data_IF_138528357762
#
_entry.id   IF_138528357762
#
_cell.length_a   1.000
_cell.length_b   1.000
_cell.length_c   1.000
_cell.angle_alpha   90.00
_cell.angle_beta   90.00
_cell.angle_gamma   90.00
#
_symmetry.space_group_name_H-M   'P 1'
#
loop_
_entity.id
_entity.type
_entity.pdbx_description
1 polymer ?
#
# COMPACT_ATOMS: atom_id res chain seq x y z
N UNK A 1 -17.80 0.92 -16.21
CA UNK A 1 -16.89 1.98 -16.72
C UNK A 1 -15.23 2.14 -16.42
N UNK A 2 -14.65 1.03 -17.24
CA UNK A 2 -13.31 1.25 -16.72
C UNK A 2 -12.63 2.39 -16.79
N UNK A 3 -12.09 2.85 -15.51
CA UNK A 3 -11.16 3.99 -15.26
C UNK A 3 -9.83 3.60 -15.98
N UNK A 4 -9.47 4.02 -17.04
CA UNK A 4 -8.65 3.68 -17.79
C UNK A 4 -6.73 4.51 -17.26
N UNK A 5 -6.97 5.73 -16.18
CA UNK A 5 -6.33 6.58 -15.58
C UNK A 5 -5.40 5.74 -14.90
N UNK A 6 -4.19 6.61 -15.43
CA UNK A 6 -2.73 5.81 -14.83
C UNK A 6 -2.70 6.58 -13.24
N UNK A 7 -2.08 5.64 -12.90
CA UNK A 7 -1.39 6.16 -11.37
C UNK A 7 -1.07 7.58 -11.45
N UNK A 8 -0.10 7.80 -12.48
CA UNK A 8 0.24 8.96 -12.27
C UNK A 8 -0.80 10.23 -12.47
N UNK A 9 -2.36 9.87 -12.91
CA UNK A 9 -3.08 10.61 -13.14
C UNK A 9 -4.03 10.60 -11.53
N UNK A 10 -4.08 9.83 -11.05
CA UNK A 10 -4.42 9.79 -9.73
C UNK A 10 -4.38 10.09 -8.64
N UNK A 11 -2.62 10.16 -8.26
CA UNK A 11 -1.79 10.04 -7.33
C UNK A 11 -0.84 10.77 -7.38
N UNK A 12 -0.35 11.96 -6.53
CA UNK A 12 0.44 13.19 -6.78
C UNK A 12 2.21 12.57 -6.67
N UNK A 13 2.11 11.30 -5.48
CA UNK A 13 3.65 10.91 -5.80
C UNK A 13 2.91 9.19 -5.29
N UNK A 14 4.32 8.60 -4.88
CA UNK A 14 4.31 6.83 -4.83
C UNK A 14 3.34 6.81 -3.52
N UNK A 15 4.01 7.76 -2.24
CA UNK A 15 3.27 7.62 -0.71
C UNK A 15 1.76 7.95 -0.89
N UNK A 16 1.08 8.86 -2.01
CA UNK A 16 -0.40 9.04 -2.08
C UNK A 16 -1.41 7.96 -2.64
N UNK A 17 0.06 7.18 -3.76
CA UNK A 17 -0.29 5.65 -4.58
C UNK A 17 -0.82 4.87 -3.07
N UNK A 18 0.26 4.61 -2.41
CA UNK A 18 0.04 3.56 -1.54
C UNK A 18 -1.12 4.14 -0.55
N UNK A 19 -1.25 4.84 -0.37
CA UNK A 19 -2.42 5.03 0.87
C UNK A 19 -3.44 5.27 0.10
N UNK A 20 -3.73 5.31 -1.32
CA UNK A 20 -4.90 4.84 -1.79
C UNK A 20 -5.40 3.45 -1.96
N UNK A 21 -3.77 3.03 -2.42
CA UNK A 21 -4.36 1.42 -2.22
C UNK A 21 -4.82 0.94 -1.11
N UNK A 22 -4.08 1.17 -0.16
CA UNK A 22 -4.32 0.74 1.18
C UNK A 22 -5.65 1.20 1.52
N UNK A 23 -6.48 2.49 1.95
CA UNK A 23 -7.57 3.04 1.89
C UNK A 23 -8.71 2.15 0.85
N UNK A 24 -8.40 1.32 -0.12
CA UNK A 24 -9.07 0.46 -0.85
C UNK A 24 -9.09 -0.64 -1.03
N UNK A 25 -8.27 -1.52 0.02
CA UNK A 25 -8.50 -2.80 0.30
C UNK A 25 -8.89 -2.72 2.19
N UNK A 26 -8.68 -1.86 2.86
CA UNK A 26 -9.32 -1.51 3.59
C UNK A 26 -11.17 -1.39 3.61
N UNK A 27 -11.43 -0.71 2.63
CA UNK A 27 -12.20 -0.58 2.00
C UNK A 27 -13.47 -1.49 1.15
N UNK A 28 -12.59 -2.33 0.55
CA UNK A 28 -13.13 -3.40 0.33
C UNK A 28 -13.04 -4.77 1.23
N UNK A 29 -12.17 -4.93 2.05
CA UNK A 29 -12.54 -5.89 3.33
C UNK A 29 -13.84 -4.92 4.32
N UNK A 30 -13.93 -3.94 4.56
CA UNK A 30 -15.14 -3.52 5.62
C UNK A 30 -16.66 -4.10 4.31
N UNK A 31 -16.16 -3.75 2.91
CA UNK A 31 -17.63 -4.45 2.46
C UNK A 31 -17.48 -5.59 2.42
N UNK A 32 -16.79 -6.54 2.28
CA UNK A 32 -16.67 -7.76 2.65
C UNK A 32 -17.32 -8.45 3.72
N UNK A 33 -16.64 -7.88 4.64
CA UNK A 33 -16.94 -8.59 6.09
C UNK A 33 -18.86 -7.89 6.63
N UNK A 34 -18.94 -6.74 6.76
CA UNK A 34 -20.06 -6.22 7.40
C UNK A 34 -21.55 -6.14 6.01
N UNK A 35 -20.73 -6.54 5.05
CA UNK A 35 -22.14 -6.53 3.90
C UNK A 35 -21.82 -7.99 3.23
N UNK A 36 -21.31 -8.49 3.31
CA UNK A 36 -21.28 -9.99 2.29
C UNK A 36 -20.51 -9.76 1.59
N UNK A 37 -20.79 -8.83 0.54
CA UNK A 37 -19.85 -8.45 -0.63
C UNK A 37 -18.59 -9.72 -1.14
N UNK A 38 -18.85 -10.32 -2.32
CA UNK A 38 -17.60 -10.68 -2.89
C UNK A 38 -16.37 -9.89 -3.26
N UNK A 39 -14.80 -10.43 -2.73
CA UNK A 39 -14.24 -9.31 -3.23
C UNK A 39 -13.11 -10.65 -3.64
N UNK A 40 -12.00 -10.66 -4.56
CA UNK A 40 -10.82 -11.22 -4.66
C UNK A 40 -10.12 -11.21 -3.24
N UNK A 41 -9.70 -12.04 -2.57
CA UNK A 41 -8.76 -12.49 -1.49
C UNK A 41 -7.54 -11.46 -1.29
N UNK A 42 -6.78 -11.45 -2.59
CA UNK A 42 -5.78 -10.33 -2.82
C UNK A 42 -6.02 -8.73 -2.80
N UNK A 43 -7.86 -8.74 -3.08
CA UNK A 43 -7.97 -7.10 -2.60
C UNK A 43 -8.08 -6.53 -1.57
N UNK A 44 -8.10 -7.92 -0.01
CA UNK A 44 -8.20 -7.52 1.10
C UNK A 44 -7.33 -7.57 2.13
N UNK A 45 -7.54 -7.25 3.28
CA UNK A 45 -6.43 -6.46 4.19
C UNK A 45 -6.73 -7.03 5.54
N UNK A 46 -6.30 -8.24 6.40
CA UNK A 46 -5.84 -8.11 7.83
C UNK A 46 -5.25 -7.59 8.32
N UNK A 47 -5.60 -7.49 9.77
CA UNK A 47 -4.42 -6.89 10.54
C UNK A 47 -4.67 -7.94 12.08
N UNK A 48 -3.58 -8.61 12.02
CA UNK A 48 -3.36 -9.50 13.74
C UNK A 48 -3.80 -8.61 14.54
N UNK A 49 -4.93 -9.35 15.35
CA UNK A 49 -5.38 -8.33 16.67
C UNK A 49 -4.33 -8.64 17.69
N UNK A 50 -3.05 -9.39 17.56
CA UNK A 50 -2.39 -9.47 18.47
C UNK A 50 -1.02 -8.27 18.29
N UNK A 51 -1.51 -7.59 16.74
CA UNK A 51 -0.20 -6.37 17.04
C UNK A 51 -0.38 -5.72 18.60
N UNK A 52 1.18 -5.08 18.46
CA UNK A 52 1.03 -4.54 19.93
C UNK A 52 1.27 -3.07 19.10
N UNK A 53 0.17 -2.05 19.74
CA UNK A 53 0.09 -0.96 19.75
C UNK A 53 -0.66 -0.50 18.11
N UNK A 54 -1.80 -1.63 18.16
CA UNK A 54 -2.73 -1.90 17.22
C UNK A 54 -3.63 -0.38 16.98
N UNK A 55 -4.03 -0.20 18.36
CA UNK A 55 -4.67 1.56 18.47
C UNK A 55 -3.77 2.33 18.03
N UNK A 56 -2.83 2.76 17.85
CA UNK A 56 -2.08 4.12 17.70
C UNK A 56 -2.08 3.87 15.71
N UNK A 57 -1.89 2.73 15.40
CA UNK A 57 -2.00 1.72 13.96
C UNK A 57 -3.31 2.83 13.66
N UNK A 58 -4.02 2.17 14.18
CA UNK A 58 -5.63 2.66 13.83
C UNK A 58 -5.85 4.52 14.23
N UNK A 59 -5.31 4.80 14.90
CA UNK A 59 -5.73 6.32 14.87
C UNK A 59 -4.51 7.27 13.90
N UNK A 60 -3.15 6.26 13.85
CA UNK A 60 -2.59 6.82 12.16
C UNK A 60 -2.96 6.70 11.02
N UNK A 61 -4.10 5.71 10.65
CA UNK A 61 -4.42 5.19 9.54
C UNK A 61 -5.42 6.29 9.64
N UNK A 62 -6.60 6.10 10.50
CA UNK A 62 -7.83 7.29 10.51
C UNK A 62 -7.69 8.71 10.23
N UNK A 63 -6.80 9.32 10.71
CA UNK A 63 -6.47 10.84 11.11
C UNK A 63 -5.43 11.09 9.53
N UNK A 64 -5.54 10.13 8.84
CA UNK A 64 -4.61 11.08 7.68
C UNK A 64 -5.11 12.37 6.62
N UNK A 65 -4.62 13.49 7.04
CA UNK A 65 -5.15 14.47 6.09
C UNK A 65 -5.36 14.60 4.79
N UNK A 66 -6.16 14.60 3.99
CA UNK A 66 -5.71 14.78 2.55
C UNK A 66 -5.80 16.27 1.88
N UNK A 67 -4.89 16.59 1.23
CA UNK A 67 -4.45 18.02 0.75
C UNK A 67 -5.23 18.02 -0.12
N UNK A 68 -5.94 19.32 -0.79
CA UNK A 68 -6.40 20.24 -1.61
C UNK A 68 -5.88 20.16 -2.62
N UNK A 69 -5.98 19.87 -3.47
CA UNK A 69 -5.15 20.74 -4.65
C UNK A 69 -6.10 20.75 -6.03
N UNK A 70 -5.39 21.48 -6.76
CA UNK A 70 -6.37 21.88 -8.50
C UNK A 70 -6.32 21.30 -9.20
N UNK A 71 -5.32 19.76 -9.07
CA UNK A 71 -5.04 19.08 -10.21
C UNK A 71 -5.94 17.90 -10.40
N UNK A 72 -6.83 17.72 -9.22
CA UNK A 72 -7.74 16.39 -9.00
C UNK A 72 -7.26 15.36 -8.73
N UNK A 73 -5.84 15.28 -8.65
CA UNK A 73 -5.03 14.19 -7.73
C UNK A 73 -5.28 13.89 -6.61
N UNK A 74 -5.21 12.66 -6.22
CA UNK A 74 -5.33 12.66 -4.83
C UNK A 74 -4.17 12.85 -3.70
N UNK A 75 -3.44 13.79 -3.19
CA UNK A 75 -2.12 14.00 -2.36
C UNK A 75 -2.41 14.03 -0.87
N UNK A 76 -1.16 13.60 -0.59
CA UNK A 76 -1.31 13.91 1.04
C UNK A 76 -0.75 15.37 1.62
N UNK A 77 -0.57 15.45 2.32
CA UNK A 77 -0.01 16.46 3.80
C UNK A 77 1.42 15.67 3.72
N UNK A 78 2.69 16.56 3.31
CA UNK A 78 4.00 15.75 4.27
C UNK A 78 4.06 16.12 5.76
N UNK A 79 4.99 15.13 6.07
CA UNK A 79 5.06 15.07 7.58
C UNK A 79 5.65 16.39 8.59
N UNK A 80 6.19 17.57 7.81
CA UNK A 80 6.60 18.76 8.74
C UNK A 80 4.75 19.48 8.22
N UNK A 81 4.40 19.06 7.26
CA UNK A 81 3.11 20.06 7.10
C UNK A 81 2.07 19.64 8.43
N UNK A 82 1.35 18.25 8.06
CA UNK A 82 0.99 17.78 9.16
C UNK A 82 1.59 18.09 10.51
N UNK A 83 2.25 18.34 10.92
CA UNK A 83 2.94 18.81 12.07
C UNK A 83 2.69 20.33 12.67
N UNK A 84 2.73 21.48 11.37
CA UNK A 84 2.94 22.86 11.77
C UNK A 84 1.30 22.70 11.50
N UNK A 85 0.43 22.27 10.47
CA UNK A 85 -1.25 22.76 10.23
C UNK A 85 -1.35 21.80 11.05
N UNK A 86 -1.82 20.59 11.82
CA UNK A 86 -2.67 19.61 12.15
C UNK A 86 -2.21 19.12 13.32
N UNK A 87 -0.92 19.73 13.88
CA UNK A 87 -0.11 18.98 15.22
C UNK A 87 -0.15 17.36 15.10
N UNK A 88 -0.58 17.31 14.43
CA UNK A 88 -0.34 15.32 14.31
C UNK A 88 1.29 15.22 14.32
N UNK A 89 1.78 14.07 14.89
CA UNK A 89 2.59 13.04 15.22
C UNK A 89 2.91 12.83 13.84
N UNK A 90 4.43 12.29 12.99
CA UNK A 90 4.72 11.68 12.18
C UNK A 90 4.13 9.82 12.40
N UNK A 91 3.21 9.65 10.94
CA UNK A 91 2.76 8.06 11.12
C UNK A 91 3.46 7.53 11.12
N UNK A 92 4.64 7.37 11.70
CA UNK A 92 5.33 5.76 11.19
C UNK A 92 4.75 4.66 11.25
N UNK A 93 3.78 4.30 12.19
CA UNK A 93 3.57 3.00 11.92
C UNK A 93 1.99 2.68 10.83
N UNK A 94 1.65 3.89 10.17
CA UNK A 94 1.20 4.16 9.01
C UNK A 94 1.61 3.97 7.99
N UNK A 95 2.77 4.38 7.73
CA UNK A 95 3.87 4.85 6.87
C UNK A 95 4.32 3.25 6.39
N UNK A 96 4.31 2.59 7.78
CA UNK A 96 5.05 1.11 7.54
C UNK A 96 3.83 0.08 6.80
N UNK A 97 2.65 0.05 7.08
CA UNK A 97 1.62 -0.03 6.79
C UNK A 97 1.67 0.05 5.18
N UNK A 98 1.50 1.35 4.85
CA UNK A 98 1.98 1.81 3.45
C UNK A 98 2.85 1.22 2.63
N UNK A 99 3.71 0.74 3.03
CA UNK A 99 4.79 0.67 2.36
C UNK A 99 4.89 -0.78 1.51
N UNK A 100 4.02 -1.61 2.14
CA UNK A 100 3.75 -3.08 2.13
C UNK A 100 2.63 -3.11 0.96
N UNK A 101 2.34 -1.91 0.43
CA UNK A 101 1.22 -1.75 -0.62
C UNK A 101 2.35 -1.43 -2.14
N UNK A 102 2.92 -1.49 -2.12
CA UNK A 102 4.50 -1.08 -3.15
C UNK A 102 4.57 -2.54 -3.76
N UNK A 103 4.06 -2.27 -4.83
CA UNK A 103 4.49 -3.03 -5.50
C UNK A 103 5.89 -4.22 -5.89
N UNK A 104 6.11 -5.34 -5.93
CA UNK A 104 7.35 -6.05 -5.94
C UNK A 104 7.75 -5.70 -6.91
N UNK A 105 8.98 -5.05 -7.32
CA UNK A 105 9.51 -5.33 -8.59
C UNK A 105 9.67 -6.21 -9.18
N UNK A 106 9.05 -6.15 -10.56
CA UNK A 106 9.53 -7.78 -11.32
C UNK A 106 10.67 -8.05 -11.60
N UNK A 107 11.47 -8.34 -10.24
CA UNK A 107 12.59 -9.21 -11.19
C UNK A 107 12.56 -10.25 -11.90
N UNK A 108 12.52 -10.02 -13.20
CA UNK A 108 12.51 -10.86 -14.45
C UNK A 108 13.73 -11.52 -14.28
N UNK A 109 13.34 -12.95 -13.24
CA UNK A 109 14.68 -13.50 -12.97
C UNK A 109 15.29 -13.71 -14.41
N UNK A 110 16.52 -13.41 -14.26
CA UNK A 110 17.47 -13.94 -15.45
C UNK A 110 17.03 -15.70 -15.45
N UNK A 111 16.82 -16.03 -16.85
CA UNK A 111 16.35 -17.58 -17.12
C UNK A 111 17.53 -18.25 -16.26
N UNK A 112 17.29 -19.01 -14.90
CA UNK A 112 18.12 -19.75 -14.51
C UNK A 112 18.45 -20.78 -15.58
N UNK A 113 19.75 -20.79 -16.22
CA UNK A 113 20.46 -21.20 -17.44
C UNK A 113 21.08 -22.93 -16.71
N UNK A 114 20.10 -23.74 -16.89
CA UNK A 114 20.41 -25.29 -15.82
C UNK A 114 21.87 -25.37 -16.01
N UNK A 115 22.44 -25.49 -15.13
CA UNK A 115 23.99 -25.95 -14.83
C UNK A 115 24.33 -27.01 -15.87
N UNK A 116 25.28 -26.84 -16.65
CA UNK A 116 25.76 -28.15 -17.40
C UNK A 116 26.41 -29.73 -16.51
N UNK A 117 25.72 -30.16 -16.63
CA UNK A 117 25.91 -32.09 -16.16
C UNK A 117 27.38 -32.20 -16.42
N UNK A 118 27.82 -32.01 -15.47
CA UNK A 118 29.29 -32.24 -15.50
C UNK A 118 29.10 -33.63 -15.71
N UNK A 119 29.91 -34.58 -16.99
CA UNK A 119 29.74 -35.79 -17.15
C UNK A 119 31.35 -36.61 -15.87
N UNK A 120 30.21 -37.59 -15.80
CA UNK A 120 30.95 -38.07 -14.10
C UNK A 120 32.45 -38.60 -15.01
N UNK A 121 33.62 -37.91 -15.05
CA UNK A 121 34.68 -38.34 -15.28
C UNK A 121 34.81 -40.19 -15.00
N UNK A 122 34.55 -41.08 -15.52
CA UNK A 122 34.39 -42.11 -15.56
C UNK A 122 36.74 -42.07 -15.91
N UNK A 123 37.35 -42.60 -14.75
CA UNK A 123 38.64 -43.18 -15.13
C UNK A 123 38.64 -44.51 -16.21
#
# INVERSE_FOLDING_TARGET
IQNTKTWSEVARNKRAQYYLKLRDRCYKTFRAVIHGEYHNPDDLISFASSISNIRKLRSELCRMPVKPNGSGRFELYTKPEMKTKFKLPSPNMGDSVMMLMREPAVLTAAPVMPRPIRPSGRR
#
